data_IF_091195472788
#
_entry.id   IF_091195472788
#
_cell.length_a   1.000
_cell.length_b   1.000
_cell.length_c   1.000
_cell.angle_alpha   90.00
_cell.angle_beta   90.00
_cell.angle_gamma   90.00
#
_symmetry.space_group_name_H-M   'P 1'
#
loop_
_entity.id
_entity.type
_entity.pdbx_description
1 polymer ?
#
# COMPACT_ATOMS: atom_id res chain seq x y z
N UNK A 1 -6.64 14.66 7.92
CA UNK A 1 -5.14 14.43 8.16
C UNK A 1 -5.08 13.12 8.47
N UNK A 2 -5.07 12.53 9.45
CA UNK A 2 -5.31 11.11 9.77
C UNK A 2 -5.81 10.18 8.92
N UNK A 3 -6.78 10.37 8.40
CA UNK A 3 -7.05 10.07 7.55
C UNK A 3 -6.48 9.20 6.38
N UNK A 4 -5.97 10.35 5.59
CA UNK A 4 -5.18 9.83 4.81
C UNK A 4 -4.22 9.27 4.52
N UNK A 5 -3.61 8.87 5.58
CA UNK A 5 -2.57 8.02 5.68
C UNK A 5 -3.35 6.66 5.64
N UNK A 6 -4.07 6.53 6.22
CA UNK A 6 -5.25 4.87 5.82
C UNK A 6 -5.82 4.82 4.56
N UNK A 7 -5.96 5.80 3.84
CA UNK A 7 -6.28 5.89 2.62
C UNK A 7 -6.06 4.82 1.58
N UNK A 8 -6.68 3.77 1.23
CA UNK A 8 -6.28 2.90 0.34
C UNK A 8 -6.59 3.27 -0.87
N UNK A 9 -5.57 3.88 -2.12
CA UNK A 9 -6.30 3.69 -3.08
C UNK A 9 -7.08 2.74 -4.06
N UNK A 10 -7.87 3.31 -4.75
CA UNK A 10 -8.82 2.70 -5.79
C UNK A 10 -8.47 2.30 -7.22
N UNK A 11 -7.98 0.94 -7.50
CA UNK A 11 -7.42 1.16 -8.79
C UNK A 11 -8.40 -0.28 -9.63
N UNK A 12 -7.78 -0.40 -10.67
CA UNK A 12 -7.82 -1.98 -11.16
C UNK A 12 -8.00 -3.16 -10.72
N UNK A 13 -8.89 -3.61 -10.07
CA UNK A 13 -8.74 -4.90 -9.27
C UNK A 13 -7.04 -5.51 -9.15
N UNK A 14 -6.95 -5.98 -10.56
CA UNK A 14 -5.50 -6.79 -10.98
C UNK A 14 -4.23 -5.86 -10.20
N UNK A 15 -4.21 -4.60 -10.74
CA UNK A 15 -3.28 -3.74 -10.02
C UNK A 15 -3.36 -3.92 -8.29
N UNK A 16 -4.42 -3.99 -8.28
CA UNK A 16 -4.33 -3.85 -6.82
C UNK A 16 -4.19 -5.34 -5.90
N UNK A 17 -4.41 -6.27 -6.66
CA UNK A 17 -3.99 -7.61 -6.13
C UNK A 17 -2.21 -7.86 -6.19
N UNK A 18 -1.96 -7.15 -7.74
CA UNK A 18 -0.70 -7.21 -7.83
C UNK A 18 0.09 -6.61 -7.00
N UNK A 19 -0.32 -5.52 -6.41
CA UNK A 19 0.32 -4.30 -5.77
C UNK A 19 0.30 -4.93 -3.85
N UNK A 20 -0.70 -5.33 -3.25
CA UNK A 20 -1.05 -6.18 -2.49
C UNK A 20 0.00 -7.24 -2.01
N UNK A 21 -0.02 -7.90 -2.90
CA UNK A 21 0.72 -9.50 -3.08
C UNK A 21 2.28 -8.92 -2.60
N UNK A 22 2.90 -7.84 -3.97
CA UNK A 22 4.28 -7.15 -3.88
C UNK A 22 4.53 -6.69 -2.55
N UNK A 23 3.71 -5.91 -1.89
CA UNK A 23 3.91 -5.25 -0.81
C UNK A 23 4.40 -6.43 0.24
N UNK A 24 3.66 -7.60 0.76
CA UNK A 24 4.24 -8.67 1.55
C UNK A 24 5.88 -8.66 1.35
N UNK A 25 6.13 -8.89 0.20
CA UNK A 25 7.61 -9.57 0.00
C UNK A 25 8.58 -8.13 -0.05
N UNK A 26 8.00 -6.94 -0.32
CA UNK A 26 9.36 -5.79 -0.84
C UNK A 26 9.18 -5.03 0.33
N UNK A 27 8.61 -4.82 1.33
CA UNK A 27 8.55 -4.09 2.67
C UNK A 27 7.62 -2.61 1.95
N UNK A 28 6.70 -2.81 1.53
CA UNK A 28 6.09 -1.06 1.33
C UNK A 28 6.18 -0.93 -0.31
N UNK A 29 7.30 -1.19 -1.64
CA UNK A 29 7.13 -1.28 -2.97
C UNK A 29 5.73 -1.16 -3.25
N UNK A 30 4.95 -2.36 -3.01
CA UNK A 30 3.53 -2.46 -3.49
C UNK A 30 3.15 -1.15 -3.31
N UNK A 31 2.65 -0.58 -1.92
CA UNK A 31 2.10 0.50 -1.68
C UNK A 31 2.81 1.80 -1.90
N UNK A 32 4.08 1.77 -2.24
CA UNK A 32 4.59 3.39 -3.55
C UNK A 32 4.12 3.23 -4.38
N UNK A 33 4.17 1.87 -5.25
CA UNK A 33 3.56 1.73 -7.10
C UNK A 33 2.23 2.18 -6.91
N UNK A 34 1.25 1.48 -6.08
CA UNK A 34 0.18 2.01 -5.37
C UNK A 34 -0.22 3.55 -5.38
N UNK A 35 0.23 4.23 -4.79
CA UNK A 35 0.72 5.93 -4.94
C UNK A 35 0.78 6.23 -5.55
N UNK A 36 1.61 5.98 -6.53
CA UNK A 36 2.23 6.52 -8.17
C UNK A 36 1.10 6.50 -8.93
N UNK A 37 0.12 5.43 -8.89
CA UNK A 37 -0.87 5.19 -9.67
C UNK A 37 -2.17 5.49 -9.25
N UNK A 38 -1.95 6.25 -8.37
CA UNK A 38 -2.97 6.89 -7.52
C UNK A 38 -3.44 8.38 -7.45
N UNK A 39 -2.69 8.56 -8.98
CA UNK A 39 -2.52 10.51 -9.10
C UNK A 39 -1.61 11.12 -8.15
N UNK A 40 -0.30 9.99 -8.10
CA UNK A 40 0.66 10.91 -7.60
C UNK A 40 -0.03 11.03 -5.72
N UNK A 41 -0.74 10.56 -5.35
CA UNK A 41 -1.19 10.29 -3.64
C UNK A 41 0.06 10.40 -2.96
N UNK A 42 0.46 11.48 -2.40
CA UNK A 42 1.98 11.55 -1.85
C UNK A 42 1.71 11.37 -0.35
N UNK A 43 0.96 10.68 0.26
CA UNK A 43 0.83 10.17 1.69
C UNK A 43 0.82 8.76 1.50
N UNK A 44 0.60 8.36 0.31
CA UNK A 44 0.24 6.98 0.44
C UNK A 44 1.48 6.51 -0.19
N UNK A 45 2.71 7.05 -0.68
CA UNK A 45 3.81 7.22 -1.42
C UNK A 45 5.01 7.51 -0.01
N UNK A 46 4.42 8.19 0.92
CA UNK A 46 5.21 8.68 1.71
C UNK A 46 5.47 7.40 2.62
N UNK A 47 3.98 6.97 3.19
CA UNK A 47 3.89 5.71 3.91
C UNK A 47 4.58 4.43 3.50
N UNK A 48 4.58 4.07 2.23
CA UNK A 48 5.43 2.98 1.48
C UNK A 48 7.12 3.02 1.83
N UNK A 49 7.18 4.56 1.65
CA UNK A 49 8.91 4.66 2.21
C UNK A 49 9.25 4.52 3.27
N UNK A 50 8.26 4.95 4.14
CA UNK A 50 8.82 4.91 5.88
C UNK A 50 8.16 3.26 6.18
N UNK A 51 7.29 2.41 5.19
CA UNK A 51 7.19 1.27 5.50
C UNK A 51 8.82 0.59 4.88
N UNK A 52 9.45 0.86 3.82
CA UNK A 52 10.98 0.22 4.23
C UNK A 52 12.04 0.80 4.95
N UNK A 53 11.83 2.16 5.47
CA UNK A 53 12.81 2.65 6.44
C UNK A 53 12.82 2.07 8.17
N UNK A 54 11.91 1.54 8.08
CA UNK A 54 11.33 0.90 9.76
C UNK A 54 11.50 -0.55 9.60
N UNK A 55 12.42 -0.95 9.37
CA UNK A 55 12.29 -2.65 8.75
C UNK A 55 11.91 -3.92 10.18
N UNK A 56 10.98 -3.55 11.09
CA UNK A 56 10.66 -4.30 12.01
C UNK A 56 9.11 -3.97 12.24
N UNK A 57 9.40 -2.49 12.09
CA UNK A 57 7.26 -2.19 12.61
C UNK A 57 7.15 -2.07 10.81
N UNK A 58 7.84 -1.40 9.94
CA UNK A 58 7.58 -1.71 8.92
C UNK A 58 6.67 -2.49 8.28
N UNK A 59 7.61 -3.80 8.08
CA UNK A 59 7.03 -5.25 7.71
C UNK A 59 6.20 -5.51 8.07
N UNK A 60 5.34 -5.44 9.46
CA UNK A 60 4.18 -5.97 9.58
C UNK A 60 2.68 -4.94 9.37
N UNK A 61 3.57 -3.45 9.23
CA UNK A 61 2.37 -2.51 8.97
C UNK A 61 2.03 -2.71 7.25
N UNK A 62 3.53 -2.78 6.04
CA UNK A 62 2.87 -3.92 5.06
C UNK A 62 2.29 -4.50 4.83
N UNK A 63 2.60 -5.83 5.37
CA UNK A 63 1.58 -6.84 5.70
C UNK A 63 0.28 -6.81 6.27
N UNK A 64 -0.38 -6.06 7.14
CA UNK A 64 -1.50 -5.26 7.51
C UNK A 64 -2.00 -4.50 6.13
N UNK A 65 -1.03 -3.85 5.63
CA UNK A 65 -1.71 -2.82 4.46
C UNK A 65 -1.38 -3.28 2.86
N UNK A 66 -0.99 -4.58 2.99
CA UNK A 66 -1.57 -5.76 1.45
C UNK A 66 -2.06 -6.20 1.95
N UNK A 67 -2.46 -6.64 2.81
CA UNK A 67 -4.23 -7.42 3.01
C UNK A 67 -5.73 -6.35 2.95
N UNK A 68 -5.23 -5.14 3.50
CA UNK A 68 -6.18 -4.14 3.36
C UNK A 68 -6.40 -4.05 1.87
N UNK A 69 -5.42 -3.76 1.31
CA UNK A 69 -6.31 -3.60 -0.27
C UNK A 69 -6.11 -4.60 -0.76
N UNK A 70 -5.97 -5.96 -0.97
CA UNK A 70 -6.28 -7.15 -1.26
C UNK A 70 -7.77 -7.32 -1.01
N UNK A 71 -8.24 -7.37 -0.06
CA UNK A 71 -9.46 -7.14 0.86
C UNK A 71 -10.43 -6.10 -0.01
N UNK A 72 -10.14 -5.03 -0.36
CA UNK A 72 -10.38 -3.51 -1.00
C UNK A 72 -10.55 -4.10 -2.55
N UNK A 73 -9.75 -4.84 -3.12
CA UNK A 73 -9.59 -5.21 -4.56
C UNK A 73 -10.85 -6.36 -4.69
N UNK A 74 -10.99 -7.29 -3.46
CA UNK A 74 -12.10 -8.23 -3.63
C UNK A 74 -13.76 -7.62 -3.41
N UNK A 75 -14.00 -6.78 -2.79
CA UNK A 75 -15.26 -6.05 -2.60
C UNK A 75 -15.48 -5.13 -4.04
N UNK A 76 -14.61 -4.79 -4.64
CA UNK A 76 -14.69 -3.90 -5.93
C UNK A 76 -15.66 -4.91 -6.76
#
# INVERSE_FOLDING_TARGET
>A
MASEWFTIPTNDKSIMLICGILDFFLFGVGTIILGLLDNCNFFVIVFGILQLCVPFLGWIVSIIYGVLVILKALKQ
#
